data_IF_877118648057
#
_entry.id   IF_877118648057
#
_cell.length_a   1.000
_cell.length_b   1.000
_cell.length_c   1.000
_cell.angle_alpha   90.00
_cell.angle_beta   90.00
_cell.angle_gamma   90.00
#
_symmetry.space_group_name_H-M   'P 1'
#
loop_
_entity.id
_entity.type
_entity.pdbx_description
1 polymer ?
#
# COMPACT_ATOMS: atom_id res chain seq x y z
N UNK A 1 -8.60 1.99 -8.65
CA UNK A 1 -9.09 1.56 -7.37
C UNK A 1 -9.03 0.18 -7.33
N UNK A 2 -9.21 0.05 -5.82
CA UNK A 2 -8.98 -1.88 -5.66
C UNK A 2 -10.75 -1.73 -4.74
N UNK A 3 -11.32 -2.48 -5.70
CA UNK A 3 -13.05 -2.77 -5.50
C UNK A 3 -12.61 -4.34 -4.33
N UNK A 4 -13.59 -4.46 -3.17
CA UNK A 4 -13.90 -5.17 -2.29
C UNK A 4 -15.10 -6.46 -2.96
N UNK A 5 -15.49 -6.03 -4.02
CA UNK A 5 -16.50 -7.61 -4.92
C UNK A 5 -15.41 -7.97 -6.20
N UNK A 6 -15.06 -9.10 -5.74
CA UNK A 6 -14.04 -9.62 -6.57
C UNK A 6 -12.49 -9.96 -6.75
N UNK A 7 -11.96 -9.18 -5.47
CA UNK A 7 -10.44 -8.90 -5.12
C UNK A 7 -9.57 -8.30 -5.70
N UNK A 8 -10.07 -7.30 -6.67
CA UNK A 8 -9.36 -6.74 -8.07
C UNK A 8 -9.56 -5.44 -7.80
N UNK A 9 -8.15 -4.77 -8.63
CA UNK A 9 -7.54 -4.03 -8.78
C UNK A 9 -7.93 -3.38 -10.13
N UNK A 10 -8.78 -2.23 -10.23
CA UNK A 10 -8.92 -1.69 -11.85
C UNK A 10 -8.54 -0.54 -11.91
N UNK A 11 -8.09 -0.07 -13.24
CA UNK A 11 -7.48 0.83 -13.76
C UNK A 11 -8.24 1.82 -14.59
N UNK A 12 -8.03 2.77 -14.07
CA UNK A 12 -8.80 4.15 -14.67
C UNK A 12 -7.93 5.03 -15.45
N UNK A 13 -8.10 5.51 -16.57
CA UNK A 13 -7.62 7.03 -17.08
C UNK A 13 -8.20 8.12 -16.48
N UNK A 14 -7.56 9.24 -16.47
CA UNK A 14 -8.53 10.87 -16.58
C UNK A 14 -8.16 11.00 -17.87
N UNK A 15 -9.18 11.68 -18.44
CA UNK A 15 -8.85 12.23 -19.75
C UNK A 15 -8.76 14.07 -19.45
N UNK A 16 -9.22 14.57 -18.20
CA UNK A 16 -8.65 15.91 -18.20
C UNK A 16 -7.70 15.58 -16.65
N UNK A 17 -6.41 15.62 -16.74
CA UNK A 17 -5.55 16.17 -15.38
C UNK A 17 -6.69 16.14 -13.86
N UNK A 18 -6.46 15.89 -12.97
CA UNK A 18 -7.09 15.87 -11.62
C UNK A 18 -8.43 16.10 -12.01
N UNK A 19 -9.12 15.62 -13.07
CA UNK A 19 -10.58 15.60 -12.76
C UNK A 19 -11.35 14.70 -12.95
N UNK A 20 -11.84 14.13 -11.86
CA UNK A 20 -12.36 13.15 -11.22
C UNK A 20 -13.64 12.51 -12.39
N UNK A 21 -14.29 13.47 -12.63
CA UNK A 21 -15.40 12.76 -13.45
C UNK A 21 -15.14 12.51 -14.97
N UNK A 22 -13.75 12.68 -15.24
CA UNK A 22 -13.44 12.31 -16.75
C UNK A 22 -12.79 10.80 -16.75
N UNK A 23 -12.85 10.07 -15.53
CA UNK A 23 -12.50 8.83 -15.18
C UNK A 23 -13.29 7.80 -16.09
N UNK A 24 -12.18 6.98 -17.00
CA UNK A 24 -12.53 5.84 -17.79
C UNK A 24 -12.13 4.64 -17.43
N UNK A 25 -12.45 3.92 -17.61
CA UNK A 25 -11.99 2.42 -17.07
C UNK A 25 -11.37 1.68 -18.31
N UNK A 26 -10.01 1.48 -18.35
CA UNK A 26 -9.27 1.16 -18.84
C UNK A 26 -9.09 0.15 -20.08
N UNK A 27 -10.14 -1.18 -19.71
CA UNK A 27 -10.07 -2.53 -19.57
C UNK A 27 -9.39 -3.19 -18.78
N UNK A 28 -8.63 -2.41 -18.36
CA UNK A 28 -7.65 -3.55 -17.06
C UNK A 28 -7.66 -3.72 -15.70
N UNK A 29 -7.21 -4.85 -15.33
CA UNK A 29 -7.47 -5.16 -13.80
C UNK A 29 -6.46 -6.74 -13.55
N UNK A 30 -5.99 -6.77 -12.49
CA UNK A 30 -5.56 -7.51 -11.31
C UNK A 30 -6.21 -7.99 -10.60
N UNK A 31 -6.20 -9.40 -10.45
CA UNK A 31 -6.54 -10.23 -9.30
C UNK A 31 -5.60 -10.64 -8.15
N UNK A 32 -5.90 -10.18 -7.00
CA UNK A 32 -5.60 -10.24 -5.81
C UNK A 32 -5.50 -11.36 -4.77
N UNK A 33 -6.67 -12.11 -4.94
CA UNK A 33 -7.37 -13.06 -4.66
C UNK A 33 -6.38 -14.08 -4.00
N UNK A 34 -5.58 -14.33 -4.23
CA UNK A 34 -4.45 -15.66 -4.06
C UNK A 34 -3.76 -15.23 -3.10
N UNK A 35 -3.21 -13.67 -2.43
CA UNK A 35 -2.64 -13.45 -1.81
C UNK A 35 -3.38 -12.74 -0.89
N UNK A 36 -4.40 -11.86 -0.75
CA UNK A 36 -4.81 -11.53 0.11
C UNK A 36 -6.55 -11.48 -0.50
N UNK A 37 -7.73 -11.03 0.46
CA UNK A 37 -8.74 -11.07 0.38
C UNK A 37 -9.49 -9.66 1.07
N UNK A 38 -8.30 -9.17 1.65
CA UNK A 38 -8.59 -7.77 2.94
C UNK A 38 -7.70 -7.17 2.52
N UNK A 39 -7.98 -6.13 1.27
CA UNK A 39 -6.96 -5.15 1.10
C UNK A 39 -7.43 -3.97 1.03
N UNK A 40 -6.51 -3.07 1.98
CA UNK A 40 -7.46 -1.54 2.61
C UNK A 40 -6.40 -0.57 1.90
N UNK A 41 -5.00 -0.49 1.50
CA UNK A 41 -4.16 0.51 0.88
C UNK A 41 -3.43 -0.06 -0.15
N UNK A 42 -3.22 0.62 -1.55
CA UNK A 42 -2.28 0.66 -2.37
C UNK A 42 -1.74 1.93 -2.83
N UNK A 43 -0.31 1.69 -2.44
CA UNK A 43 0.73 2.60 -2.70
C UNK A 43 2.05 1.92 -4.26
N UNK A 44 1.46 3.09 -4.65
CA UNK A 44 2.49 2.90 -6.66
C UNK A 44 4.26 3.52 -5.87
N UNK A 45 4.80 2.95 -6.31
CA UNK A 45 6.17 3.33 -6.71
C UNK A 45 6.12 4.58 -7.62
N UNK A 46 7.25 5.52 -7.67
CA UNK A 46 7.08 6.61 -8.09
C UNK A 46 7.22 6.31 -10.32
N UNK A 47 8.10 5.24 -10.29
CA UNK A 47 8.39 4.91 -11.57
C UNK A 47 7.18 4.14 -12.48
N UNK A 48 6.46 3.37 -11.35
CA UNK A 48 5.05 2.87 -11.62
C UNK A 48 5.52 1.18 -11.84
N UNK A 49 6.38 0.79 -11.69
CA UNK A 49 7.25 -0.53 -11.77
C UNK A 49 6.74 -1.72 -10.99
N UNK A 50 6.16 -1.09 -9.19
CA UNK A 50 5.88 -1.76 -7.89
C UNK A 50 4.94 -1.17 -7.99
N UNK A 51 4.08 -1.93 -7.34
CA UNK A 51 2.84 -1.96 -6.58
C UNK A 51 2.93 -2.92 -4.62
N UNK A 52 2.43 -1.75 -3.80
CA UNK A 52 2.61 -2.47 -2.27
C UNK A 52 0.78 -2.30 -1.93
N UNK A 53 0.28 -3.57 -1.13
CA UNK A 53 -0.66 -3.20 -0.34
C UNK A 53 -0.87 -3.84 0.95
N UNK A 54 -1.32 -3.08 1.63
CA UNK A 54 -1.61 -3.54 2.95
C UNK A 54 -2.70 -4.66 3.33
N UNK A 55 -2.19 -6.19 4.00
CA UNK A 55 -3.42 -6.93 3.92
C UNK A 55 -3.93 -7.02 5.75
N UNK A 56 -4.97 -6.43 5.69
CA UNK A 56 -5.33 -6.15 7.06
C UNK A 56 -5.45 -7.40 8.02
N UNK A 57 -6.11 -8.24 7.64
CA UNK A 57 -6.48 -9.49 8.17
C UNK A 57 -4.99 -10.60 8.20
N UNK A 58 -4.50 -10.25 7.09
CA UNK A 58 -3.18 -10.98 7.42
C UNK A 58 -1.82 -10.40 8.35
N UNK A 59 -2.10 -8.83 8.54
CA UNK A 59 -0.98 -8.30 9.26
C UNK A 59 -0.02 -7.89 8.74
N UNK A 60 -0.01 -7.98 7.17
CA UNK A 60 1.47 -7.65 6.11
C UNK A 60 1.06 -6.86 5.58
N UNK A 61 2.53 -6.38 4.83
CA UNK A 61 2.47 -5.49 3.67
C UNK A 61 3.07 -6.72 2.72
N UNK A 62 2.38 -6.64 1.51
CA UNK A 62 2.34 -7.08 0.20
C UNK A 62 2.74 -6.25 -1.05
N UNK A 63 4.05 -6.97 -1.77
CA UNK A 63 5.11 -6.32 -2.97
C UNK A 63 4.74 -7.18 -4.10
N UNK A 64 4.35 -6.31 -5.33
CA UNK A 64 4.06 -6.79 -6.43
C UNK A 64 4.96 -5.89 -8.12
N UNK A 65 5.65 -6.50 -8.49
CA UNK A 65 6.02 -5.72 -9.85
C UNK A 65 4.84 -5.45 -10.85
N UNK A 66 4.90 -4.56 -11.85
CA UNK A 66 4.49 -3.97 -12.85
C UNK A 66 5.57 -4.30 -13.85
N UNK A 67 5.63 -5.14 -15.03
CA UNK A 67 6.52 -5.29 -16.06
C UNK A 67 6.21 -4.21 -17.20
N UNK A 68 5.54 -3.60 -17.36
CA UNK A 68 5.09 -2.69 -17.82
C UNK A 68 4.53 -1.47 -16.67
N UNK A 69 5.26 -0.34 -16.81
CA UNK A 69 4.92 0.89 -16.01
C UNK A 69 3.61 1.17 -15.80
N UNK A 70 3.16 1.31 -14.91
CA UNK A 70 1.67 1.94 -14.50
C UNK A 70 0.11 0.91 -14.92
N UNK A 71 0.84 -0.12 -15.75
CA UNK A 71 0.09 -1.00 -15.83
C UNK A 71 -0.91 -2.02 -15.26
N UNK A 72 -1.68 -2.37 -14.61
CA UNK A 72 -1.83 -3.12 -13.27
C UNK A 72 -2.05 -4.45 -13.88
N UNK A 73 -2.71 -4.28 -15.25
CA UNK A 73 -2.64 -5.96 -15.90
C UNK A 73 -1.33 -6.99 -16.34
N UNK A 74 -0.22 -5.79 -16.10
CA UNK A 74 1.35 -6.61 -16.19
C UNK A 74 1.32 -7.28 -14.81
N UNK A 75 0.79 -7.19 -13.42
CA UNK A 75 1.20 -7.41 -12.27
C UNK A 75 1.23 -8.60 -12.28
N UNK A 76 2.17 -8.67 -11.07
CA UNK A 76 3.08 -10.12 -10.56
C UNK A 76 3.32 -10.19 -9.22
N UNK A 77 2.85 -11.74 -8.40
CA UNK A 77 3.03 -10.87 -6.87
C UNK A 77 4.98 -11.27 -6.70
N UNK A 78 5.56 -10.53 -6.27
CA UNK A 78 7.14 -10.92 -6.26
C UNK A 78 7.58 -12.18 -5.04
N UNK A 79 6.25 -12.75 -4.64
CA UNK A 79 6.69 -13.56 -3.86
C UNK A 79 7.41 -12.87 -2.51
N UNK A 80 7.52 -11.27 -2.24
CA UNK A 80 7.38 -11.24 -0.96
C UNK A 80 6.27 -10.32 0.05
N UNK A 81 7.21 -10.49 1.51
CA UNK A 81 5.06 -9.66 2.46
C UNK A 81 6.44 -9.24 3.63
N UNK A 82 5.97 -8.28 4.38
CA UNK A 82 6.38 -8.29 5.50
C UNK A 82 5.51 -8.17 6.67
N UNK A 83 5.26 -8.87 7.91
CA UNK A 83 4.91 -8.83 8.52
C UNK A 83 4.92 -7.86 9.49
N UNK A 84 3.58 -6.97 9.97
CA UNK A 84 3.63 -5.71 10.96
C UNK A 84 3.29 -6.48 12.70
N UNK A 85 3.19 -7.90 12.63
CA UNK A 85 2.04 -8.76 13.83
C UNK A 85 2.68 -8.56 15.08
N UNK A 86 3.91 -8.04 15.09
CA UNK A 86 4.72 -7.67 16.48
C UNK A 86 4.32 -6.54 17.13
N UNK A 87 4.25 -5.14 15.90
CA UNK A 87 4.15 -4.08 16.03
C UNK A 87 2.61 -3.25 16.00
N UNK A 88 1.63 -4.20 15.16
CA UNK A 88 0.54 -3.59 14.98
C UNK A 88 -1.09 -4.98 15.13
N UNK A 89 -1.54 -4.27 15.38
CA UNK A 89 -3.30 -5.32 15.23
C UNK A 89 -3.57 -5.21 13.71
N UNK A 90 -3.31 -4.37 12.93
CA UNK A 90 -3.60 -4.08 11.58
C UNK A 90 -3.13 -3.85 10.73
N UNK A 91 -2.94 -3.56 9.69
CA UNK A 91 -2.38 -2.97 8.43
C UNK A 91 -3.24 -2.63 7.71
N UNK A 92 -3.51 -0.87 7.74
CA UNK A 92 -4.46 -0.18 6.87
C UNK A 92 -4.07 0.70 6.06
N UNK A 93 -3.13 1.46 6.12
CA UNK A 93 -2.76 2.27 5.57
C UNK A 93 -0.92 2.20 5.17
N UNK A 94 -0.30 2.53 4.11
CA UNK A 94 0.99 2.63 3.79
C UNK A 94 1.39 3.67 3.10
N UNK A 95 2.73 4.00 3.79
CA UNK A 95 3.33 5.42 2.57
C UNK A 95 5.00 5.25 2.30
N UNK A 96 5.54 5.12 1.54
CA UNK A 96 6.93 5.10 1.88
C UNK A 96 7.52 6.59 1.55
N UNK A 97 8.42 6.71 1.97
CA UNK A 97 9.81 7.85 1.60
C UNK A 97 10.10 7.84 0.38
N UNK A 98 9.91 8.87 -0.40
CA UNK A 98 10.73 8.90 -2.07
C UNK A 98 11.51 8.44 -2.14
N UNK A 99 13.05 7.85 -1.36
CA UNK A 99 13.34 7.35 -1.64
C UNK A 99 13.58 6.04 -1.36
N UNK A 100 12.40 5.31 -1.13
CA UNK A 100 12.40 3.76 -0.74
C UNK A 100 12.77 3.07 0.51
N UNK A 101 13.54 3.92 1.69
CA UNK A 101 14.27 3.46 2.72
C UNK A 101 13.85 3.43 3.51
N UNK A 102 12.16 4.08 3.61
CA UNK A 102 11.57 3.60 4.98
C UNK A 102 10.11 3.63 4.28
N UNK A 103 9.64 2.96 5.29
CA UNK A 103 7.81 2.56 5.26
C UNK A 103 7.28 2.95 6.39
N UNK A 104 6.11 3.54 6.31
CA UNK A 104 5.15 4.36 7.18
C UNK A 104 3.99 3.12 6.68
N UNK A 105 3.32 2.67 8.11
CA UNK A 105 2.14 1.76 8.48
C UNK A 105 1.15 1.86 9.23
N UNK A 106 0.24 2.75 8.95
CA UNK A 106 -1.18 3.12 9.95
C UNK A 106 -1.47 1.56 10.74
N UNK A 107 -1.83 1.75 11.74
CA UNK A 107 -3.28 0.45 12.61
C UNK A 107 -3.87 1.63 12.71
N UNK A 108 -5.16 1.38 12.61
CA UNK A 108 -6.57 1.94 13.29
C UNK A 108 -6.95 1.21 14.88
N UNK A 109 -6.64 0.29 14.87
CA UNK A 109 -6.95 -0.84 16.36
C UNK A 109 -5.83 -0.33 17.39
N UNK A 110 -4.24 0.09 17.40
CA UNK A 110 -3.62 0.81 17.85
C UNK A 110 -3.34 2.23 17.91
N UNK A 111 -4.27 2.77 16.86
CA UNK A 111 -4.29 4.30 16.59
C UNK A 111 -2.94 5.25 16.99
N UNK A 112 -1.82 4.15 15.82
CA UNK A 112 -0.83 4.44 15.92
C UNK A 112 -0.06 4.73 14.49
N UNK A 113 0.91 5.39 14.03
CA UNK A 113 1.47 5.09 12.53
C UNK A 113 2.96 4.60 13.15
N UNK A 114 3.43 3.42 12.53
CA UNK A 114 4.72 2.84 12.80
C UNK A 114 5.80 3.07 11.59
N UNK A 115 7.13 3.37 12.05
CA UNK A 115 8.05 3.22 10.96
C UNK A 115 9.34 2.26 11.21
N UNK A 116 9.50 1.92 9.84
CA UNK A 116 10.15 0.37 9.73
C UNK A 116 11.00 0.84 8.78
N UNK A 117 12.51 0.80 8.71
CA UNK A 117 13.74 0.79 7.68
C UNK A 117 13.60 -0.04 6.99
N UNK A 118 14.08 0.39 5.47
CA UNK A 118 14.43 -0.70 4.27
C UNK A 118 15.62 -1.40 4.25
N UNK A 119 16.57 -2.23 4.37
CA UNK A 119 18.11 -2.00 4.15
C UNK A 119 18.28 -2.01 2.44
N UNK A 120 17.21 -2.44 1.67
CA UNK A 120 17.22 -2.43 0.60
C UNK A 120 16.37 -1.19 -0.20
N UNK A 121 15.81 -0.51 -0.95
CA UNK A 121 14.86 0.65 -0.99
C UNK A 121 14.08 0.17 -1.85
N UNK A 122 12.99 0.05 -1.42
CA UNK A 122 11.74 -0.46 -1.57
C UNK A 122 11.65 -1.74 -1.89
N UNK A 123 12.21 -2.51 -1.11
CA UNK A 123 11.96 -3.70 -0.83
C UNK A 123 11.30 -4.50 0.27
N UNK A 124 10.20 -4.60 0.20
CA UNK A 124 9.95 -4.99 1.88
C UNK A 124 10.10 -6.25 2.57
N UNK A 125 11.03 -7.02 1.96
CA UNK A 125 10.98 -7.82 2.77
C UNK A 125 12.45 -7.73 3.48
N UNK A 126 12.93 -6.61 3.26
CA UNK A 126 14.10 -6.01 3.94
C UNK A 126 13.92 -5.06 5.43
N UNK A 127 12.09 -4.89 5.51
CA UNK A 127 11.66 -4.20 6.50
C UNK A 127 12.44 -4.43 7.50
N UNK A 128 12.27 -3.37 8.46
CA UNK A 128 12.64 -3.92 9.74
C UNK A 128 12.10 -2.57 10.75
N UNK A 129 11.67 -2.82 12.21
CA UNK A 129 11.25 -2.03 13.05
C UNK A 129 12.22 -0.84 13.35
N UNK A 130 11.74 0.48 13.70
CA UNK A 130 12.66 1.51 14.01
C UNK A 130 12.87 1.65 15.46
N UNK A 131 11.57 0.71 16.23
CA UNK A 131 11.46 1.49 17.51
C UNK A 131 10.70 2.49 17.69
N UNK A 132 9.83 3.39 16.63
CA UNK A 132 9.23 4.03 16.49
C UNK A 132 7.99 4.17 16.23
N UNK A 133 6.91 4.77 16.47
CA UNK A 133 5.69 5.13 16.51
C UNK A 133 5.20 6.01 17.05
N UNK A 134 3.96 7.05 16.37
CA UNK A 134 3.41 7.87 16.44
C UNK A 134 2.01 7.79 17.38
N UNK A 135 1.47 7.89 18.25
CA UNK A 135 -0.07 7.80 18.47
C UNK A 135 -0.50 9.29 17.89
N UNK A 136 -1.66 8.68 16.92
CA UNK A 136 -2.78 9.98 16.11
C UNK A 136 -3.83 9.41 17.26
N UNK A 137 -4.64 10.23 18.58
CA UNK A 137 -5.50 10.28 19.09
C UNK A 137 -6.84 10.28 18.26
N UNK A 138 -7.66 9.04 17.19
CA UNK A 138 -8.86 9.96 16.86
C UNK A 138 -9.94 9.96 17.46
N UNK A 139 -10.07 11.57 16.83
CA UNK A 139 -11.35 11.99 17.89
C UNK A 139 -12.52 11.33 16.92
N UNK A 140 -12.10 10.71 15.52
CA UNK A 140 -13.33 9.91 15.01
C UNK A 140 -12.69 8.40 14.27
N UNK A 141 -12.05 7.61 14.92
CA UNK A 141 -11.79 6.35 14.69
C UNK A 141 -10.54 6.06 13.86
N UNK A 142 -9.34 5.94 14.52
CA UNK A 142 -8.23 5.40 14.29
C UNK A 142 -7.34 6.39 12.97
N UNK A 143 -6.34 5.53 12.20
CA UNK A 143 -5.79 6.30 11.21
C UNK A 143 -5.97 5.61 10.38
N UNK A 144 -6.92 5.72 8.96
CA UNK A 144 -7.23 4.53 7.93
C UNK A 144 -6.07 5.22 6.65
N UNK A 145 -5.40 5.86 6.62
CA UNK A 145 -4.54 6.58 5.40
C UNK A 145 -3.49 7.10 5.96
N UNK A 146 -2.57 7.51 5.19
CA UNK A 146 -1.13 8.46 5.66
C UNK A 146 -0.42 9.03 3.95
N UNK A 147 -0.42 10.43 4.25
CA UNK A 147 0.55 10.96 3.05
C UNK A 147 1.67 12.43 4.00
N UNK A 148 2.99 12.74 3.86
CA UNK A 148 4.35 13.09 4.29
C UNK A 148 4.25 14.03 3.35
N UNK A 149 4.47 15.02 3.37
CA UNK A 149 5.63 16.11 2.50
C UNK A 149 6.79 16.07 2.60
N UNK A 150 7.18 16.30 1.68
CA UNK A 150 8.30 16.28 1.58
C UNK A 150 9.36 17.55 1.95
N UNK A 151 8.78 18.29 2.53
CA UNK A 151 9.34 19.69 3.20
C UNK A 151 11.17 20.18 2.97
#
# INVERSE_FOLDING_TARGET
MHGDVNEKIYQYSLSTPWDISTAQYDNKSFSRESQTTDAHSLFFHPQGTKFYIADEKNKRVLQYSLSTPWDISTAQYDNKSFSVTAEAQDCRGIYFKPDGTKLYVTSKTDEKIFQYSLSTPWDISTAQYDNKSFYEPAYYAGPLGIVLSED
#
